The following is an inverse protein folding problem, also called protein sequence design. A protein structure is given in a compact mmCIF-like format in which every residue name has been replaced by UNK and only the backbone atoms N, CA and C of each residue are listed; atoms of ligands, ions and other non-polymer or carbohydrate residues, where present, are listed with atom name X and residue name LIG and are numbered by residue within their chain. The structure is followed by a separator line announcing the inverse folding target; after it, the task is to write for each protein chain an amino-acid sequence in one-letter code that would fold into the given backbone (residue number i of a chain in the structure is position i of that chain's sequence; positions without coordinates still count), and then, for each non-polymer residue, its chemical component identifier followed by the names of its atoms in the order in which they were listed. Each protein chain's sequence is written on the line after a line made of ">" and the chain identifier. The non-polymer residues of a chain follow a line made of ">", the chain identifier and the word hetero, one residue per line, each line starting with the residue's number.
data_IF_425083840383
#
_entry.id   IF_425083840383
#
_cell.length_a   1.000
_cell.length_b   1.000
_cell.length_c   1.000
_cell.angle_alpha   90.00
_cell.angle_beta   90.00
_cell.angle_gamma   90.00
#
_symmetry.space_group_name_H-M   'P 1'
#
loop_
_entity.id
_entity.type
_entity.pdbx_description
1 polymer ?
2 non-polymer ?
3 non-polymer ?
4 non-polymer ?
5 water ?
#
# COMPACT_ATOMS: atom_id res chain seq x y z
N UNK A 14 22.13 -7.13 15.85
CA UNK A 14 20.89 -7.01 15.00
C UNK A 14 21.22 -7.57 13.59
N UNK A 15 20.33 -7.56 12.57
CA UNK A 15 19.91 -6.33 11.82
C UNK A 15 18.74 -5.32 12.18
N UNK A 16 19.18 -4.09 12.60
CA UNK A 16 18.51 -2.78 12.51
C UNK A 16 17.83 -2.04 13.69
N UNK A 17 18.38 -0.86 14.08
CA UNK A 17 17.71 0.01 15.06
C UNK A 17 16.35 0.53 14.53
N UNK A 18 15.30 0.35 15.36
CA UNK A 18 13.94 0.81 15.04
C UNK A 18 13.84 2.28 14.71
N UNK A 19 12.97 2.59 13.71
CA UNK A 19 12.71 4.03 13.48
C UNK A 19 12.23 4.71 14.82
N UNK A 20 12.57 6.00 15.01
CA UNK A 20 12.03 6.70 16.18
C UNK A 20 10.72 7.49 15.90
N UNK A 21 10.27 7.54 14.64
CA UNK A 21 9.02 8.24 14.15
C UNK A 21 8.36 7.25 13.23
N UNK A 22 7.13 7.54 12.82
CA UNK A 22 6.49 6.86 11.70
C UNK A 22 6.74 7.80 10.52
N UNK A 23 6.71 7.26 9.31
CA UNK A 23 7.06 7.98 8.07
C UNK A 23 6.15 9.16 7.79
N UNK A 24 6.69 10.23 7.20
CA UNK A 24 5.82 11.30 6.72
C UNK A 24 5.23 10.88 5.37
N UNK A 25 3.90 10.77 5.32
CA UNK A 25 3.20 10.65 4.04
C UNK A 25 1.76 10.27 4.13
N UNK A 26 1.16 9.91 2.99
CA UNK A 26 -0.20 9.41 2.90
C UNK A 26 -0.29 7.92 3.19
N UNK A 27 -1.25 7.53 4.01
CA UNK A 27 -1.38 6.13 4.30
C UNK A 27 -2.82 5.73 4.03
N UNK A 28 -3.00 4.59 3.37
CA UNK A 28 -4.29 4.20 2.97
C UNK A 28 -4.91 3.35 4.07
N UNK A 29 -6.19 3.64 4.34
CA UNK A 29 -6.82 3.01 5.47
C UNK A 29 -7.79 1.96 5.00
N UNK A 30 -8.05 2.01 3.70
CA UNK A 30 -8.84 0.99 3.05
C UNK A 30 -9.82 1.62 2.08
N UNK A 31 -10.85 0.85 1.78
CA UNK A 31 -11.91 1.30 0.86
C UNK A 31 -12.82 2.33 1.56
N UNK A 32 -12.88 3.54 1.04
CA UNK A 32 -13.71 4.63 1.58
C UNK A 32 -15.16 4.23 1.99
N UNK A 33 -15.85 3.47 1.14
CA UNK A 33 -17.24 2.96 1.39
C UNK A 33 -17.41 2.04 2.60
N UNK A 34 -16.31 1.50 3.09
CA UNK A 34 -16.35 0.72 4.33
C UNK A 34 -16.27 1.64 5.60
N UNK A 35 -15.95 2.91 5.44
CA UNK A 35 -15.89 3.82 6.58
C UNK A 35 -17.13 4.72 6.72
N UNK A 36 -18.22 4.33 6.04
CA UNK A 36 -19.37 5.19 5.79
C UNK A 36 -20.67 4.56 6.24
N UNK A 37 -20.78 3.94 7.40
CA UNK A 37 -22.00 3.11 7.51
C UNK A 37 -22.95 3.14 8.74
N UNK A 38 -23.54 4.27 9.15
CA UNK A 38 -23.02 5.64 9.08
C UNK A 38 -22.64 5.98 10.56
N UNK A 39 -21.69 5.19 11.07
CA UNK A 39 -21.18 5.16 12.44
C UNK A 39 -19.67 5.55 12.43
N UNK A 40 -19.08 5.78 13.60
CA UNK A 40 -17.62 5.93 13.55
C UNK A 40 -16.89 4.61 13.52
N UNK A 41 -15.67 4.63 13.02
CA UNK A 41 -14.81 3.42 13.03
C UNK A 41 -13.51 3.65 13.84
N UNK A 42 -13.12 2.67 14.66
CA UNK A 42 -11.84 2.65 15.38
C UNK A 42 -10.71 2.10 14.52
N UNK A 43 -9.63 2.86 14.32
CA UNK A 43 -8.41 2.27 13.80
C UNK A 43 -7.12 2.52 14.65
N UNK A 44 -6.44 1.45 15.03
CA UNK A 44 -5.10 1.62 15.64
C UNK A 44 -4.01 1.80 14.60
N UNK A 45 -3.25 2.86 14.71
CA UNK A 45 -2.34 3.24 13.69
C UNK A 45 -1.44 4.29 14.33
N UNK A 46 -0.16 4.33 13.89
CA UNK A 46 0.81 5.32 14.33
C UNK A 46 1.01 5.37 15.87
N UNK A 47 1.00 4.18 16.47
CA UNK A 47 1.09 4.08 17.91
C UNK A 47 -0.05 4.70 18.72
N UNK A 48 -1.15 5.12 18.05
CA UNK A 48 -2.38 5.48 18.73
C UNK A 48 -3.65 4.80 18.24
N UNK A 49 -4.74 5.32 18.75
CA UNK A 49 -6.02 4.93 18.33
C UNK A 49 -6.63 6.10 17.65
N UNK A 50 -7.27 5.81 16.54
CA UNK A 50 -7.85 6.80 15.67
C UNK A 50 -9.34 6.58 15.55
N UNK A 51 -10.09 7.67 15.36
CA UNK A 51 -11.52 7.55 15.04
C UNK A 51 -11.74 8.07 13.61
N UNK A 52 -12.44 7.29 12.81
CA UNK A 52 -12.80 7.64 11.43
C UNK A 52 -14.30 7.80 11.33
N UNK A 53 -14.77 8.87 10.71
CA UNK A 53 -16.25 9.04 10.58
C UNK A 53 -16.57 9.97 9.43
N UNK A 54 -17.73 9.81 8.85
CA UNK A 54 -18.19 10.73 7.84
C UNK A 54 -19.21 11.75 8.32
N UNK A 55 -19.03 12.96 7.82
CA UNK A 55 -19.99 14.03 7.66
C UNK A 55 -21.41 13.69 7.35
N UNK A 56 -22.24 14.71 7.45
CA UNK A 56 -23.57 14.69 6.91
C UNK A 56 -23.53 14.94 5.42
N UNK A 57 -22.48 15.59 4.93
CA UNK A 57 -22.15 15.57 3.50
C UNK A 57 -21.49 14.32 2.92
N UNK A 58 -21.40 13.24 3.69
CA UNK A 58 -20.58 12.06 3.34
C UNK A 58 -19.05 12.20 3.28
N UNK A 59 -18.50 13.34 3.69
CA UNK A 59 -17.04 13.54 3.81
C UNK A 59 -16.37 12.97 5.09
N UNK A 60 -15.25 12.30 4.88
CA UNK A 60 -14.60 11.45 5.86
C UNK A 60 -13.53 12.21 6.66
N UNK A 61 -13.52 11.98 7.96
CA UNK A 61 -12.69 12.75 8.87
C UNK A 61 -11.94 11.81 9.79
N UNK A 62 -10.82 12.25 10.33
CA UNK A 62 -10.12 11.36 11.22
C UNK A 62 -9.66 12.19 12.37
N UNK A 63 -9.78 11.64 13.56
CA UNK A 63 -9.32 12.35 14.77
C UNK A 63 -8.51 11.41 15.65
N UNK A 64 -7.69 11.94 16.55
CA UNK A 64 -7.40 11.11 17.75
C UNK A 64 -8.67 10.49 18.32
N UNK A 65 -8.58 9.23 18.70
CA UNK A 65 -9.75 8.47 19.10
C UNK A 65 -10.29 8.67 20.48
N UNK A 66 -9.42 9.13 21.39
CA UNK A 66 -9.71 9.39 22.82
C UNK A 66 -10.15 10.77 23.08
N UNK A 67 -11.37 10.84 23.58
CA UNK A 67 -11.92 12.15 24.03
C UNK A 67 -11.08 12.93 25.01
N UNK A 68 -10.76 14.16 24.61
CA UNK A 68 -10.07 15.13 25.43
C UNK A 68 -10.76 15.55 26.74
N UNK A 69 -11.99 15.14 26.98
CA UNK A 69 -12.65 15.52 28.19
C UNK A 69 -12.08 14.61 29.33
N UNK A 70 -12.45 13.34 29.32
CA UNK A 70 -12.09 12.34 30.30
C UNK A 70 -11.83 10.98 29.61
N UNK A 71 -11.52 10.95 28.31
CA UNK A 71 -10.93 9.74 27.78
C UNK A 71 -11.80 8.71 27.15
N UNK A 72 -13.11 8.97 27.02
CA UNK A 72 -13.98 8.12 26.28
C UNK A 72 -13.46 7.87 24.87
N UNK A 73 -13.81 6.68 24.37
CA UNK A 73 -13.34 6.19 23.06
C UNK A 73 -14.37 6.65 22.04
N UNK A 74 -14.01 7.65 21.24
CA UNK A 74 -14.91 8.28 20.27
C UNK A 74 -15.42 7.28 19.22
N UNK A 75 -14.56 6.33 18.86
CA UNK A 75 -14.95 5.23 17.94
C UNK A 75 -16.12 4.40 18.50
N UNK A 76 -16.36 4.46 19.83
CA UNK A 76 -17.52 3.77 20.42
C UNK A 76 -18.80 4.68 20.49
N UNK A 77 -18.74 5.85 19.87
CA UNK A 77 -19.79 6.76 20.00
C UNK A 77 -20.63 6.81 18.77
N UNK A 78 -21.13 7.99 18.47
CA UNK A 78 -22.08 8.04 17.40
C UNK A 78 -21.85 9.28 16.51
N UNK A 79 -22.26 9.28 15.24
CA UNK A 79 -22.22 10.53 14.42
C UNK A 79 -23.62 11.29 14.52
N UNK A 80 -23.54 12.54 14.93
CA UNK A 80 -24.66 13.40 15.08
C UNK A 80 -24.42 14.64 14.24
N UNK A 81 -25.06 14.71 13.07
CA UNK A 81 -24.76 15.79 12.12
C UNK A 81 -23.34 15.70 11.57
N UNK A 82 -22.56 16.74 11.76
CA UNK A 82 -21.20 16.78 11.26
C UNK A 82 -20.10 16.38 12.27
N UNK A 83 -20.51 15.96 13.46
CA UNK A 83 -19.62 15.70 14.60
C UNK A 83 -19.79 14.29 15.07
N UNK A 84 -18.73 13.73 15.62
CA UNK A 84 -18.86 12.46 16.35
C UNK A 84 -19.17 12.87 17.83
N UNK A 85 -20.12 12.19 18.43
CA UNK A 85 -20.53 12.39 19.81
C UNK A 85 -19.84 11.32 20.66
N UNK A 86 -19.11 11.70 21.71
CA UNK A 86 -18.41 10.78 22.55
C UNK A 86 -19.43 9.96 23.26
N UNK A 87 -19.20 8.61 23.37
CA UNK A 87 -20.15 7.77 24.14
C UNK A 87 -20.29 8.16 25.65
N UNK A 88 -19.41 8.99 26.21
CA UNK A 88 -19.38 9.08 27.65
C UNK A 88 -20.32 10.20 28.12
N UNK A 89 -20.14 11.35 27.55
CA UNK A 89 -20.92 12.50 27.96
C UNK A 89 -21.39 13.28 26.72
N UNK A 90 -21.33 12.71 25.51
CA UNK A 90 -21.91 13.28 24.34
C UNK A 90 -21.26 14.57 23.82
N UNK A 91 -20.06 14.96 24.25
CA UNK A 91 -19.42 16.16 23.67
C UNK A 91 -19.29 15.92 22.14
N UNK A 92 -19.11 17.00 21.36
CA UNK A 92 -19.28 16.83 19.93
C UNK A 92 -18.06 17.39 19.30
N UNK A 93 -17.45 16.56 18.45
CA UNK A 93 -16.12 16.88 17.86
C UNK A 93 -16.23 16.92 16.38
N UNK A 94 -15.83 18.06 15.81
CA UNK A 94 -15.86 18.21 14.38
C UNK A 94 -14.68 17.56 13.65
N UNK A 95 -14.80 17.40 12.32
CA UNK A 95 -13.77 16.73 11.59
C UNK A 95 -12.46 17.47 11.57
N UNK A 96 -12.52 18.75 11.92
CA UNK A 96 -11.31 19.54 12.12
C UNK A 96 -10.79 19.49 13.60
N UNK A 97 -11.38 18.69 14.45
CA UNK A 97 -10.93 18.62 15.83
C UNK A 97 -11.56 19.57 16.80
N UNK A 98 -12.35 20.54 16.31
CA UNK A 98 -12.98 21.54 17.21
C UNK A 98 -14.04 20.90 18.06
N UNK A 99 -14.01 21.20 19.35
CA UNK A 99 -15.12 20.86 20.24
C UNK A 99 -16.30 21.79 19.82
N UNK A 100 -17.38 21.23 19.29
CA UNK A 100 -18.48 22.05 18.72
C UNK A 100 -19.54 22.31 19.77
N UNK A 101 -19.76 21.34 20.63
CA UNK A 101 -20.78 21.54 21.61
C UNK A 101 -20.57 20.58 22.75
N UNK A 102 -20.74 21.12 23.95
CA UNK A 102 -21.10 20.26 25.09
C UNK A 102 -22.56 20.44 25.42
N UNK A 103 -23.38 19.40 25.08
CA UNK A 103 -24.84 19.55 25.00
C UNK A 103 -25.53 20.06 26.29
N UNK A 104 -25.07 19.61 27.45
CA UNK A 104 -25.76 19.91 28.68
C UNK A 104 -25.14 21.09 29.39
N UNK A 105 -24.15 21.70 28.80
CA UNK A 105 -23.40 22.73 29.53
C UNK A 105 -23.86 24.15 29.20
N UNK A 106 -23.74 25.01 30.19
CA UNK A 106 -23.97 26.38 30.02
C UNK A 106 -23.07 27.01 28.98
N UNK A 107 -21.78 26.66 29.05
CA UNK A 107 -20.75 27.16 28.15
C UNK A 107 -19.85 26.04 27.55
N UNK A 108 -19.98 25.79 26.26
CA UNK A 108 -19.08 24.92 25.54
C UNK A 108 -17.70 25.57 25.69
N UNK A 109 -16.61 24.77 25.89
CA UNK A 109 -15.27 25.37 25.94
C UNK A 109 -15.03 26.20 24.70
N UNK A 110 -14.31 27.27 24.87
CA UNK A 110 -14.00 28.23 23.83
C UNK A 110 -12.70 27.82 23.07
N UNK A 111 -12.75 27.62 21.77
CA UNK A 111 -11.51 27.36 21.03
C UNK A 111 -10.73 26.18 21.58
N UNK A 112 -11.46 25.13 21.97
CA UNK A 112 -10.92 23.86 22.30
C UNK A 112 -10.88 22.91 21.04
N UNK A 113 -9.84 22.08 20.99
CA UNK A 113 -9.76 21.04 19.99
C UNK A 113 -8.84 19.90 20.31
N UNK A 114 -9.10 18.79 19.64
CA UNK A 114 -8.28 17.64 19.65
C UNK A 114 -7.48 17.65 18.34
N UNK A 115 -6.60 16.67 18.18
CA UNK A 115 -5.86 16.47 16.94
C UNK A 115 -6.70 15.83 15.80
N UNK A 116 -6.71 16.53 14.69
CA UNK A 116 -7.38 16.04 13.55
C UNK A 116 -6.35 15.67 12.54
N UNK A 117 -6.72 14.70 11.69
CA UNK A 117 -5.80 14.20 10.70
C UNK A 117 -6.33 14.58 9.29
N UNK A 118 -5.50 15.15 8.43
CA UNK A 118 -5.91 15.40 7.05
C UNK A 118 -6.18 14.08 6.29
N UNK A 119 -7.25 14.10 5.53
CA UNK A 119 -7.89 12.94 4.93
C UNK A 119 -7.95 13.21 3.37
N UNK A 120 -7.99 12.14 2.58
CA UNK A 120 -8.14 12.23 1.10
C UNK A 120 -8.89 11.02 0.60
N UNK A 121 -9.94 11.21 -0.20
CA UNK A 121 -10.59 10.07 -0.84
C UNK A 121 -10.16 10.10 -2.29
N UNK A 122 -9.51 9.02 -2.74
CA UNK A 122 -8.85 8.99 -4.06
C UNK A 122 -9.08 7.59 -4.58
N UNK A 123 -9.74 7.47 -5.73
CA UNK A 123 -9.96 6.17 -6.38
C UNK A 123 -10.83 5.29 -5.51
N UNK A 124 -11.66 5.90 -4.65
CA UNK A 124 -12.58 5.12 -3.80
C UNK A 124 -11.88 4.56 -2.57
N UNK A 125 -10.67 5.05 -2.31
CA UNK A 125 -9.85 4.59 -1.16
C UNK A 125 -9.66 5.74 -0.19
N UNK A 126 -9.64 5.44 1.12
CA UNK A 126 -9.42 6.51 2.15
C UNK A 126 -7.95 6.61 2.57
N UNK A 127 -7.38 7.81 2.48
CA UNK A 127 -6.01 8.11 2.90
C UNK A 127 -5.97 9.10 4.09
N UNK A 128 -5.04 8.85 4.99
CA UNK A 128 -4.76 9.82 6.04
C UNK A 128 -3.30 10.28 5.89
N UNK A 129 -3.05 11.54 6.25
CA UNK A 129 -1.76 12.14 6.22
C UNK A 129 -1.08 12.06 7.62
N UNK A 130 0.21 11.73 7.61
CA UNK A 130 1.01 11.62 8.81
C UNK A 130 2.32 12.38 8.62
N UNK A 131 2.66 13.23 9.58
CA UNK A 131 3.91 13.96 9.62
C UNK A 131 4.29 14.24 11.08
N UNK A 132 5.44 13.69 11.46
CA UNK A 132 5.98 13.89 12.76
C UNK A 132 6.15 15.38 13.10
N UNK A 133 6.60 16.14 12.11
CA UNK A 133 6.77 17.55 12.24
C UNK A 133 5.47 18.32 12.37
N UNK A 134 4.33 17.64 12.15
CA UNK A 134 3.02 18.22 12.22
C UNK A 134 2.68 19.21 11.13
N UNK A 135 3.32 19.16 9.96
CA UNK A 135 2.99 20.07 8.85
C UNK A 135 1.95 19.48 7.92
N UNK A 136 1.22 20.33 7.17
CA UNK A 136 0.19 19.68 6.31
C UNK A 136 0.79 18.99 5.04
N UNK A 137 -0.02 18.21 4.29
CA UNK A 137 0.43 17.54 3.04
C UNK A 137 0.97 18.49 2.00
N UNK A 138 2.23 18.31 1.60
CA UNK A 138 2.69 18.90 0.35
C UNK A 138 1.74 18.52 -0.85
N UNK A 139 1.19 19.53 -1.55
CA UNK A 139 0.35 19.18 -2.72
C UNK A 139 1.11 18.26 -3.72
N UNK A 140 2.43 18.42 -3.80
CA UNK A 140 3.29 17.65 -4.73
C UNK A 140 3.30 16.11 -4.57
N UNK A 141 2.78 15.63 -3.44
CA UNK A 141 2.87 14.22 -3.06
C UNK A 141 1.52 13.58 -2.96
N UNK A 142 0.47 14.31 -3.32
CA UNK A 142 -0.87 13.70 -3.39
C UNK A 142 -0.89 12.39 -4.17
N UNK A 143 -1.68 11.44 -3.68
CA UNK A 143 -1.76 10.12 -4.26
C UNK A 143 -2.55 10.30 -5.58
N UNK A 144 -2.08 9.71 -6.70
CA UNK A 144 -2.77 9.89 -8.01
C UNK A 144 -4.17 9.24 -8.04
N UNK A 145 -5.13 9.75 -8.83
CA UNK A 145 -6.40 8.98 -9.14
C UNK A 145 -6.08 7.82 -10.05
N UNK A 146 -6.77 6.70 -9.82
CA UNK A 146 -6.78 5.56 -10.71
C UNK A 146 -8.16 5.66 -11.42
N UNK A 147 -8.16 6.12 -12.69
CA UNK A 147 -9.40 6.26 -13.50
C UNK A 147 -10.26 4.98 -13.51
N UNK A 148 -9.61 3.80 -13.46
CA UNK A 148 -10.30 2.55 -13.68
C UNK A 148 -11.05 2.09 -12.47
N UNK A 149 -10.74 2.75 -11.35
CA UNK A 149 -11.50 2.55 -10.12
C UNK A 149 -12.94 3.16 -10.25
N UNK A 150 -13.09 4.13 -11.16
CA UNK A 150 -14.39 4.73 -11.50
C UNK A 150 -15.00 4.26 -12.85
N UNK A 151 -14.44 3.22 -13.46
CA UNK A 151 -14.90 2.67 -14.73
C UNK A 151 -15.87 1.52 -14.49
N UNK A 152 -17.03 1.55 -15.16
CA UNK A 152 -17.90 0.37 -15.16
C UNK A 152 -17.40 -0.75 -16.10
N UNK A 153 -16.36 -0.43 -16.89
CA UNK A 153 -15.55 -1.41 -17.62
C UNK A 153 -14.51 -2.16 -16.77
N UNK A 154 -14.33 -1.78 -15.49
CA UNK A 154 -13.44 -2.51 -14.59
C UNK A 154 -14.21 -3.04 -13.43
N UNK A 155 -13.73 -4.10 -12.80
CA UNK A 155 -14.31 -4.49 -11.52
C UNK A 155 -14.10 -3.44 -10.39
N UNK A 156 -14.74 -3.66 -9.25
CA UNK A 156 -14.56 -2.77 -8.09
C UNK A 156 -13.67 -3.49 -7.11
N UNK A 157 -13.03 -2.74 -6.21
CA UNK A 157 -12.01 -3.20 -5.29
C UNK A 157 -12.38 -4.46 -4.59
N UNK A 158 -11.65 -5.54 -4.84
CA UNK A 158 -11.67 -6.63 -3.92
C UNK A 158 -10.47 -6.26 -3.07
N UNK A 159 -10.62 -6.31 -1.74
CA UNK A 159 -9.68 -5.70 -0.81
C UNK A 159 -9.40 -6.65 0.31
N UNK A 160 -8.14 -6.76 0.70
CA UNK A 160 -7.78 -7.67 1.79
C UNK A 160 -6.84 -6.96 2.73
N UNK A 161 -6.74 -7.43 3.95
CA UNK A 161 -5.95 -6.74 4.94
C UNK A 161 -5.45 -7.81 5.92
N UNK A 162 -4.17 -7.76 6.26
CA UNK A 162 -3.71 -8.57 7.39
C UNK A 162 -2.90 -7.75 8.41
N UNK A 163 -2.79 -8.24 9.64
CA UNK A 163 -1.92 -7.63 10.63
C UNK A 163 -0.64 -8.47 10.72
N UNK A 164 0.51 -7.83 10.46
CA UNK A 164 1.79 -8.47 10.67
C UNK A 164 2.45 -8.03 11.95
N UNK A 165 2.59 -8.96 12.89
CA UNK A 165 3.27 -8.64 14.14
C UNK A 165 4.69 -9.18 14.13
N UNK A 166 5.54 -8.44 14.81
CA UNK A 166 6.91 -8.85 14.98
C UNK A 166 7.86 -8.33 13.94
N UNK A 167 7.39 -7.46 13.04
CA UNK A 167 8.30 -6.70 12.16
C UNK A 167 7.83 -5.26 12.00
N UNK A 168 8.74 -4.42 11.46
CA UNK A 168 8.49 -3.05 11.01
C UNK A 168 8.02 -2.99 9.53
N UNK A 169 7.08 -2.10 9.20
CA UNK A 169 6.58 -2.01 7.82
C UNK A 169 7.66 -1.72 6.78
N UNK A 170 8.81 -1.25 7.23
CA UNK A 170 9.86 -0.81 6.30
C UNK A 170 10.52 -2.02 5.59
N UNK A 171 10.41 -3.18 6.22
CA UNK A 171 10.93 -4.44 5.73
C UNK A 171 10.37 -4.80 4.30
N UNK A 172 9.12 -4.45 4.00
CA UNK A 172 8.53 -4.89 2.78
C UNK A 172 8.93 -4.06 1.54
N UNK A 173 9.39 -2.83 1.73
CA UNK A 173 9.71 -1.99 0.59
C UNK A 173 10.97 -2.47 -0.19
N UNK A 174 11.81 -3.30 0.45
CA UNK A 174 12.98 -3.90 -0.19
C UNK A 174 12.68 -4.69 -1.45
N UNK A 175 11.42 -5.08 -1.60
CA UNK A 175 11.01 -5.87 -2.74
C UNK A 175 11.13 -5.12 -4.07
N UNK A 176 11.26 -3.80 -3.99
CA UNK A 176 11.14 -2.94 -5.16
C UNK A 176 12.35 -3.19 -6.12
N UNK A 177 13.38 -3.75 -5.56
CA UNK A 177 14.71 -3.63 -6.05
C UNK A 177 15.18 -5.05 -6.37
N UNK A 178 14.41 -6.06 -6.00
CA UNK A 178 14.80 -7.42 -6.31
C UNK A 178 14.20 -8.21 -7.44
N UNK A 179 15.08 -8.36 -8.39
CA UNK A 179 14.84 -9.10 -9.63
C UNK A 179 14.74 -10.60 -9.33
N UNK A 180 15.64 -11.19 -8.55
CA UNK A 180 15.72 -12.64 -8.47
C UNK A 180 14.51 -13.33 -7.85
N UNK A 181 13.74 -12.64 -6.97
CA UNK A 181 12.58 -13.31 -6.32
C UNK A 181 11.44 -13.61 -7.33
N UNK A 182 11.47 -12.87 -8.43
CA UNK A 182 10.50 -13.15 -9.50
C UNK A 182 10.52 -14.58 -9.99
N UNK A 183 11.68 -15.23 -9.90
CA UNK A 183 11.87 -16.64 -10.18
C UNK A 183 11.55 -17.56 -9.04
N UNK A 184 12.15 -17.35 -7.88
CA UNK A 184 11.97 -18.29 -6.78
C UNK A 184 10.66 -18.12 -6.10
N UNK A 185 10.12 -16.90 -6.10
CA UNK A 185 8.89 -16.65 -5.32
C UNK A 185 7.59 -16.68 -6.19
N UNK A 186 7.68 -16.01 -7.36
CA UNK A 186 6.57 -15.88 -8.29
C UNK A 186 6.65 -16.82 -9.50
N UNK A 187 7.78 -17.51 -9.64
CA UNK A 187 7.86 -18.60 -10.61
C UNK A 187 7.74 -18.11 -12.05
N UNK A 188 8.43 -17.02 -12.34
CA UNK A 188 8.52 -16.53 -13.66
C UNK A 188 9.97 -16.24 -13.94
N UNK A 189 10.24 -15.75 -15.14
CA UNK A 189 11.63 -15.42 -15.50
C UNK A 189 11.69 -13.98 -15.88
N UNK A 190 12.34 -13.13 -15.03
CA UNK A 190 12.46 -11.69 -15.26
C UNK A 190 13.46 -11.45 -16.38
N UNK A 191 12.97 -10.85 -17.46
CA UNK A 191 13.71 -10.74 -18.69
C UNK A 191 14.16 -9.30 -18.88
N UNK A 192 13.53 -8.44 -18.09
CA UNK A 192 13.88 -7.05 -18.13
C UNK A 192 13.59 -6.46 -16.73
N UNK A 193 14.51 -5.66 -16.23
CA UNK A 193 14.40 -5.14 -14.87
C UNK A 193 15.05 -3.77 -14.69
N UNK A 194 14.22 -2.79 -14.38
CA UNK A 194 14.70 -1.43 -14.17
C UNK A 194 14.03 -0.78 -12.96
N UNK A 195 14.83 -0.02 -12.19
CA UNK A 195 14.33 0.79 -11.12
C UNK A 195 14.50 2.24 -11.42
N UNK A 196 13.49 3.05 -11.05
CA UNK A 196 13.63 4.52 -11.05
C UNK A 196 13.23 5.14 -9.68
N UNK A 197 14.13 5.84 -9.02
CA UNK A 197 13.74 6.60 -7.83
C UNK A 197 13.82 8.11 -8.12
N UNK A 198 12.79 8.88 -7.81
CA UNK A 198 12.96 10.36 -7.96
C UNK A 198 11.93 11.09 -7.06
N UNK A 199 12.29 12.11 -6.31
CA UNK A 199 11.25 12.75 -5.47
C UNK A 199 10.75 11.70 -4.46
N UNK A 200 9.41 11.60 -4.33
CA UNK A 200 8.70 10.80 -3.35
C UNK A 200 8.26 9.50 -3.99
N UNK A 201 8.78 9.22 -5.19
CA UNK A 201 8.30 8.01 -5.91
C UNK A 201 9.47 7.03 -6.20
N UNK A 202 9.26 5.77 -5.91
CA UNK A 202 10.19 4.72 -6.27
C UNK A 202 9.43 3.72 -7.20
N UNK A 203 10.01 3.34 -8.35
CA UNK A 203 9.35 2.47 -9.37
C UNK A 203 10.14 1.26 -9.78
N UNK A 204 9.40 0.22 -10.12
CA UNK A 204 9.96 -0.99 -10.63
C UNK A 204 9.26 -1.30 -12.00
N UNK A 205 10.08 -1.50 -13.03
CA UNK A 205 9.61 -1.94 -14.38
C UNK A 205 10.15 -3.28 -14.73
N UNK A 206 9.24 -4.16 -15.07
CA UNK A 206 9.51 -5.58 -15.16
C UNK A 206 8.92 -6.18 -16.46
N UNK A 207 9.68 -7.07 -17.10
CA UNK A 207 9.07 -8.00 -18.03
C UNK A 207 9.35 -9.34 -17.50
N UNK A 208 8.30 -10.14 -17.35
CA UNK A 208 8.38 -11.45 -16.74
C UNK A 208 7.77 -12.48 -17.69
N UNK A 209 8.44 -13.61 -17.85
CA UNK A 209 7.90 -14.77 -18.60
C UNK A 209 7.57 -15.92 -17.65
N UNK A 210 6.38 -16.53 -17.79
CA UNK A 210 6.08 -17.76 -17.11
C UNK A 210 7.12 -18.87 -17.31
N UNK A 211 7.36 -19.61 -16.25
CA UNK A 211 8.21 -20.74 -16.31
C UNK A 211 7.47 -21.94 -16.91
N UNK A 212 8.09 -22.60 -17.92
CA UNK A 212 7.66 -23.89 -18.47
C UNK A 212 7.52 -25.03 -17.45
N UNK A 213 8.36 -25.08 -16.42
CA UNK A 213 8.34 -26.18 -15.43
C UNK A 213 7.26 -26.01 -14.37
N UNK A 214 6.59 -24.89 -14.39
CA UNK A 214 5.52 -24.65 -13.45
C UNK A 214 4.16 -24.73 -14.13
N UNK A 215 3.43 -25.76 -13.73
CA UNK A 215 2.43 -26.52 -14.48
C UNK A 215 1.56 -25.95 -15.61
N UNK A 216 1.85 -24.71 -16.02
CA UNK A 216 1.10 -24.08 -17.08
C UNK A 216 1.82 -24.06 -18.42
N UNK A 217 2.85 -24.88 -18.53
CA UNK A 217 3.60 -25.04 -19.76
C UNK A 217 2.72 -25.36 -20.93
N UNK A 218 3.28 -26.22 -21.77
CA UNK A 218 2.71 -26.71 -23.00
C UNK A 218 3.47 -27.97 -23.37
N UNK A 219 4.46 -27.85 -24.25
CA UNK A 219 4.78 -26.55 -24.90
C UNK A 219 3.63 -25.91 -25.73
N UNK A 220 3.85 -24.65 -26.13
CA UNK A 220 2.85 -23.81 -26.82
C UNK A 220 1.53 -23.62 -26.05
N UNK A 221 1.58 -23.48 -24.74
CA UNK A 221 0.33 -23.19 -24.05
C UNK A 221 0.42 -22.66 -22.60
N UNK A 222 1.62 -22.59 -22.08
CA UNK A 222 1.91 -21.75 -20.94
C UNK A 222 2.32 -20.49 -21.65
N UNK A 223 3.20 -19.69 -21.06
CA UNK A 223 3.83 -18.66 -21.85
C UNK A 223 3.16 -17.36 -21.66
N UNK A 224 2.88 -17.01 -20.42
CA UNK A 224 2.38 -15.69 -20.18
C UNK A 224 3.52 -14.72 -20.27
N UNK A 225 3.25 -13.51 -20.74
CA UNK A 225 4.21 -12.48 -20.70
C UNK A 225 3.53 -11.45 -19.89
N UNK A 226 4.27 -10.83 -19.00
CA UNK A 226 3.76 -9.85 -18.10
C UNK A 226 4.60 -8.65 -18.24
N UNK A 227 3.95 -7.53 -18.47
CA UNK A 227 4.61 -6.28 -18.33
C UNK A 227 4.05 -5.59 -17.12
N UNK A 228 4.95 -5.22 -16.25
CA UNK A 228 4.60 -4.63 -14.94
C UNK A 228 5.28 -3.28 -14.71
N UNK A 229 4.49 -2.25 -14.36
CA UNK A 229 5.02 -1.02 -13.74
C UNK A 229 4.49 -0.97 -12.30
N UNK A 230 5.38 -0.85 -11.31
CA UNK A 230 4.98 -0.74 -9.88
C UNK A 230 5.67 0.47 -9.31
N UNK A 231 4.89 1.38 -8.74
CA UNK A 231 5.39 2.60 -8.14
C UNK A 231 4.88 2.79 -6.72
N UNK A 232 5.83 3.14 -5.82
CA UNK A 232 5.47 3.72 -4.49
C UNK A 232 5.26 5.19 -4.65
N UNK A 233 4.06 5.67 -4.34
CA UNK A 233 3.79 7.12 -4.23
C UNK A 233 3.90 7.58 -2.76
N UNK A 234 5.11 7.93 -2.33
CA UNK A 234 5.39 8.13 -0.90
C UNK A 234 5.77 6.80 -0.23
N UNK A 235 5.76 6.76 1.12
CA UNK A 235 6.35 5.67 1.92
C UNK A 235 5.55 4.36 1.96
N UNK A 236 4.26 4.39 1.67
CA UNK A 236 3.46 3.27 2.08
C UNK A 236 2.53 2.74 1.03
N UNK A 237 2.36 3.45 -0.09
CA UNK A 237 1.25 3.09 -0.99
C UNK A 237 1.82 2.88 -2.41
N UNK A 238 1.66 1.64 -2.91
CA UNK A 238 2.12 1.25 -4.23
C UNK A 238 0.96 0.88 -5.18
N UNK A 239 0.96 1.49 -6.36
CA UNK A 239 0.13 1.01 -7.47
C UNK A 239 0.97 0.14 -8.39
N UNK A 240 0.46 -1.06 -8.67
CA UNK A 240 1.04 -1.98 -9.68
C UNK A 240 0.12 -2.28 -10.90
N UNK A 241 0.48 -1.74 -12.07
CA UNK A 241 -0.20 -1.93 -13.39
C UNK A 241 0.33 -3.22 -13.99
N UNK A 242 -0.58 -4.18 -14.17
CA UNK A 242 -0.31 -5.54 -14.66
C UNK A 242 -0.92 -5.79 -16.03
N UNK A 243 -0.07 -5.83 -17.05
CA UNK A 243 -0.49 -6.16 -18.46
C UNK A 243 0.05 -7.53 -18.83
N UNK A 244 -0.74 -8.59 -18.65
CA UNK A 244 -0.25 -9.77 -19.25
C UNK A 244 -0.98 -10.46 -20.41
N UNK A 245 -0.26 -11.39 -21.04
CA UNK A 245 -0.72 -12.12 -22.24
C UNK A 245 -0.42 -13.61 -22.22
N UNK A 246 -1.25 -14.34 -22.94
CA UNK A 246 -1.13 -15.76 -23.17
C UNK A 246 -1.29 -15.75 -24.64
N UNK A 247 -0.21 -15.51 -25.35
CA UNK A 247 -0.31 -15.34 -26.77
C UNK A 247 -0.93 -14.03 -27.12
N UNK A 248 -2.18 -14.05 -27.53
CA UNK A 248 -2.85 -12.87 -28.02
C UNK A 248 -3.96 -12.45 -27.11
N UNK A 249 -4.26 -13.29 -26.14
CA UNK A 249 -5.23 -12.95 -25.11
C UNK A 249 -4.59 -12.04 -24.07
N UNK A 250 -4.94 -10.77 -24.14
CA UNK A 250 -4.49 -9.74 -23.21
C UNK A 250 -5.40 -9.70 -21.98
N UNK A 251 -4.82 -9.41 -20.82
CA UNK A 251 -5.63 -9.05 -19.64
C UNK A 251 -4.95 -7.93 -18.89
N UNK A 252 -5.77 -7.04 -18.30
CA UNK A 252 -5.29 -5.86 -17.62
C UNK A 252 -5.73 -5.96 -16.20
N UNK A 253 -4.81 -5.68 -15.27
CA UNK A 253 -5.15 -5.53 -13.86
C UNK A 253 -4.34 -4.44 -13.14
N UNK A 254 -4.81 -4.06 -11.94
CA UNK A 254 -4.16 -3.12 -11.04
C UNK A 254 -4.17 -3.77 -9.64
N UNK A 255 -2.99 -3.92 -9.09
CA UNK A 255 -2.82 -4.39 -7.74
C UNK A 255 -2.35 -3.15 -6.91
N UNK A 256 -3.03 -2.95 -5.79
CA UNK A 256 -2.55 -2.00 -4.77
C UNK A 256 -1.87 -2.77 -3.65
N UNK A 257 -0.63 -2.41 -3.36
CA UNK A 257 0.10 -2.93 -2.20
C UNK A 257 0.28 -1.74 -1.28
N UNK A 258 -0.37 -1.79 -0.12
CA UNK A 258 -0.21 -0.67 0.81
C UNK A 258 -0.17 -1.15 2.28
N UNK A 259 0.37 -0.30 3.17
CA UNK A 259 0.44 -0.69 4.57
C UNK A 259 0.33 0.55 5.43
N UNK A 260 0.07 0.34 6.70
CA UNK A 260 0.27 1.44 7.66
C UNK A 260 0.77 0.83 8.96
N UNK A 261 1.63 1.58 9.65
CA UNK A 261 2.17 1.06 10.88
C UNK A 261 1.15 1.18 12.01
N UNK A 262 1.06 0.15 12.82
CA UNK A 262 0.21 0.17 14.01
C UNK A 262 1.10 0.61 15.19
N UNK A 263 2.30 0.03 15.22
CA UNK A 263 3.36 0.08 16.26
C UNK A 263 4.75 0.06 15.52
N UNK A 264 5.88 0.20 16.21
CA UNK A 264 7.15 0.03 15.48
C UNK A 264 7.51 -1.43 15.22
N UNK A 265 6.64 -2.36 15.63
CA UNK A 265 6.85 -3.76 15.50
C UNK A 265 5.59 -4.47 15.03
N UNK A 266 4.70 -3.72 14.38
CA UNK A 266 3.46 -4.28 13.87
C UNK A 266 2.86 -3.27 12.91
N UNK A 267 2.22 -3.80 11.87
CA UNK A 267 1.64 -2.99 10.85
C UNK A 267 0.53 -3.76 10.18
N UNK A 268 -0.30 -3.02 9.45
CA UNK A 268 -1.37 -3.63 8.66
C UNK A 268 -0.92 -3.58 7.21
N UNK A 269 -1.00 -4.72 6.54
CA UNK A 269 -0.69 -4.87 5.14
C UNK A 269 -1.99 -5.07 4.43
N UNK A 270 -2.23 -4.26 3.41
CA UNK A 270 -3.44 -4.41 2.65
C UNK A 270 -3.19 -4.62 1.16
N UNK A 271 -4.14 -5.25 0.49
CA UNK A 271 -4.01 -5.34 -0.96
C UNK A 271 -5.38 -5.32 -1.59
N UNK A 272 -5.47 -4.60 -2.70
CA UNK A 272 -6.65 -4.55 -3.51
C UNK A 272 -6.39 -4.87 -4.98
N UNK A 273 -7.39 -5.46 -5.62
CA UNK A 273 -7.28 -5.76 -7.05
C UNK A 273 -8.56 -5.40 -7.79
N UNK A 274 -8.38 -4.63 -8.86
CA UNK A 274 -9.41 -4.46 -9.87
C UNK A 274 -8.87 -5.02 -11.24
N UNK A 275 -9.78 -5.58 -12.04
CA UNK A 275 -9.45 -6.16 -13.35
C UNK A 275 -10.33 -5.53 -14.43
N UNK A 276 -9.80 -5.42 -15.64
CA UNK A 276 -10.59 -5.01 -16.81
C UNK A 276 -11.49 -6.20 -17.08
N UNK A 277 -12.79 -5.95 -17.07
CA UNK A 277 -13.80 -6.95 -17.40
C UNK A 277 -13.69 -7.33 -18.93
N UNK A 278 -13.61 -8.62 -19.16
CA UNK A 278 -13.68 -9.29 -20.45
C UNK A 278 -15.03 -9.12 -21.09
N UNK A 279 -15.04 -8.71 -22.35
CA UNK A 279 -16.25 -8.57 -23.11
C UNK A 279 -16.39 -9.78 -24.03
N UNK A 280 -17.23 -10.75 -23.78
CA UNK A 280 -18.31 -10.66 -22.85
C UNK A 280 -19.46 -10.93 -23.74
N UNK A 281 -20.20 -12.00 -23.50
CA UNK A 281 -19.78 -13.06 -22.62
C UNK A 281 -20.80 -13.60 -21.64
N UNK A 282 -20.54 -14.87 -21.33
CA UNK A 282 -21.16 -15.67 -20.30
C UNK A 282 -20.95 -17.13 -20.68
N UNK A 285 -22.90 -14.98 -15.20
CA UNK A 285 -22.43 -13.89 -16.10
C UNK A 285 -20.89 -13.95 -16.37
N UNK A 286 -20.28 -12.78 -16.70
CA UNK A 286 -18.80 -12.58 -16.86
C UNK A 286 -18.04 -12.29 -15.52
N UNK A 287 -18.80 -12.36 -14.44
CA UNK A 287 -18.32 -12.24 -13.07
C UNK A 287 -17.42 -13.42 -12.77
N UNK A 288 -17.81 -14.58 -13.29
CA UNK A 288 -17.08 -15.85 -13.11
C UNK A 288 -15.59 -15.72 -13.43
N UNK A 289 -15.31 -15.07 -14.56
CA UNK A 289 -13.98 -14.95 -15.14
C UNK A 289 -13.18 -13.85 -14.46
N UNK A 290 -13.87 -12.78 -14.05
CA UNK A 290 -13.25 -11.71 -13.29
C UNK A 290 -12.75 -12.21 -11.93
N UNK A 291 -13.52 -13.10 -11.26
CA UNK A 291 -13.08 -13.80 -10.05
C UNK A 291 -11.80 -14.61 -10.25
N UNK A 292 -11.63 -15.18 -11.43
CA UNK A 292 -10.45 -15.96 -11.71
C UNK A 292 -9.25 -15.05 -11.83
N UNK A 293 -9.42 -13.94 -12.56
CA UNK A 293 -8.38 -12.94 -12.79
C UNK A 293 -7.93 -12.29 -11.46
N UNK A 294 -8.88 -12.06 -10.56
CA UNK A 294 -8.67 -11.41 -9.29
C UNK A 294 -7.96 -12.33 -8.32
N UNK A 295 -8.44 -13.58 -8.25
CA UNK A 295 -7.91 -14.53 -7.28
C UNK A 295 -6.45 -14.86 -7.64
N UNK A 296 -6.12 -14.58 -8.89
CA UNK A 296 -4.89 -14.96 -9.47
C UNK A 296 -3.82 -13.98 -9.14
N UNK A 297 -4.12 -12.68 -9.32
CA UNK A 297 -3.25 -11.63 -8.79
C UNK A 297 -3.10 -11.66 -7.27
N UNK A 298 -4.23 -11.86 -6.58
CA UNK A 298 -4.24 -12.09 -5.14
C UNK A 298 -3.25 -13.19 -4.68
N UNK A 299 -3.26 -14.37 -5.33
CA UNK A 299 -2.30 -15.45 -5.02
C UNK A 299 -0.82 -15.09 -5.30
N UNK A 300 -0.56 -14.31 -6.35
CA UNK A 300 0.76 -13.72 -6.58
C UNK A 300 1.25 -12.81 -5.44
N UNK A 301 0.35 -11.94 -4.97
CA UNK A 301 0.63 -11.14 -3.76
C UNK A 301 0.88 -12.03 -2.54
N UNK A 302 0.01 -13.00 -2.29
CA UNK A 302 0.19 -13.90 -1.19
C UNK A 302 1.51 -14.69 -1.15
N UNK A 303 2.21 -14.81 -2.30
CA UNK A 303 3.52 -15.46 -2.27
C UNK A 303 4.62 -14.57 -1.69
N UNK A 304 4.49 -13.28 -1.92
CA UNK A 304 5.25 -12.30 -1.15
C UNK A 304 4.96 -12.30 0.35
N UNK A 305 3.71 -12.28 0.70
CA UNK A 305 3.36 -12.36 2.11
C UNK A 305 3.99 -13.52 2.89
N UNK A 306 4.09 -14.70 2.28
CA UNK A 306 4.74 -15.85 2.89
C UNK A 306 6.16 -15.57 3.24
N UNK A 307 6.84 -14.82 2.40
CA UNK A 307 8.21 -14.49 2.69
C UNK A 307 8.27 -13.47 3.81
N UNK A 308 7.54 -12.37 3.62
CA UNK A 308 7.50 -11.24 4.55
C UNK A 308 7.11 -11.66 5.97
N UNK A 309 6.23 -12.65 6.08
CA UNK A 309 5.81 -13.24 7.33
C UNK A 309 6.90 -14.00 8.06
N UNK A 310 7.98 -14.44 7.40
CA UNK A 310 8.97 -15.30 8.04
C UNK A 310 10.35 -14.82 7.72
N UNK A 311 10.65 -13.59 8.01
CA UNK A 311 11.92 -13.01 7.59
C UNK A 311 12.20 -11.84 8.51
N UNK A 312 13.48 -11.55 8.60
CA UNK A 312 13.94 -10.42 9.32
C UNK A 312 14.45 -9.41 8.34
N UNK A 313 14.64 -8.16 8.80
CA UNK A 313 15.26 -7.16 7.97
C UNK A 313 16.67 -7.30 8.26
N UNK A 314 17.48 -7.18 7.22
CA UNK A 314 18.92 -7.06 7.28
C UNK A 314 19.40 -5.64 7.01
N UNK A 315 19.94 -5.04 8.06
CA UNK A 315 20.46 -3.70 7.99
C UNK A 315 21.76 -3.51 7.21
N UNK A 316 22.67 -4.46 7.33
CA UNK A 316 23.96 -4.45 6.68
C UNK A 316 24.04 -5.77 5.78
N UNK A 317 23.30 -5.84 4.63
CA UNK A 317 23.23 -7.05 3.87
C UNK A 317 24.47 -7.43 3.09
N UNK A 318 24.65 -8.72 2.92
CA UNK A 318 25.58 -9.28 1.94
C UNK A 318 24.91 -9.17 0.57
N UNK A 319 25.52 -8.35 -0.28
CA UNK A 319 24.94 -8.03 -1.60
C UNK A 319 25.84 -8.56 -2.70
N UNK A 320 25.23 -9.05 -3.79
CA UNK A 320 25.90 -9.24 -5.13
C UNK A 320 25.47 -8.12 -6.15
N UNK A 321 26.17 -8.03 -7.28
CA UNK A 321 25.85 -7.10 -8.34
C UNK A 321 24.39 -7.20 -8.75
N UNK A 322 23.88 -8.43 -8.88
CA UNK A 322 22.48 -8.65 -9.27
C UNK A 322 21.47 -8.09 -8.27
N UNK A 323 21.88 -7.71 -7.08
CA UNK A 323 20.96 -7.04 -6.10
C UNK A 323 20.50 -5.68 -6.54
N UNK A 324 21.30 -5.01 -7.38
CA UNK A 324 20.88 -3.78 -7.97
C UNK A 324 20.95 -2.58 -6.99
N UNK A 325 19.84 -1.88 -6.79
CA UNK A 325 19.95 -0.58 -6.18
C UNK A 325 19.47 -0.59 -4.69
N UNK A 326 19.78 -1.65 -3.95
CA UNK A 326 19.33 -1.83 -2.60
C UNK A 326 19.65 -0.61 -1.72
N UNK A 327 20.87 -0.08 -1.78
CA UNK A 327 21.26 1.06 -0.99
C UNK A 327 20.56 2.33 -1.39
N UNK A 328 20.33 2.48 -2.70
CA UNK A 328 19.77 3.71 -3.26
C UNK A 328 18.32 3.80 -2.94
N UNK A 329 17.65 2.67 -2.93
CA UNK A 329 16.28 2.54 -2.50
C UNK A 329 16.07 2.87 -0.98
N UNK A 330 16.94 2.32 -0.11
CA UNK A 330 16.96 2.63 1.34
C UNK A 330 17.26 4.11 1.61
N UNK A 331 18.23 4.69 0.90
CA UNK A 331 18.43 6.12 0.89
C UNK A 331 17.23 6.99 0.46
N UNK A 332 16.47 6.54 -0.55
CA UNK A 332 15.25 7.18 -1.03
C UNK A 332 14.22 7.21 0.12
N UNK A 333 14.09 6.06 0.79
CA UNK A 333 13.09 5.84 1.81
C UNK A 333 13.36 6.60 3.12
N UNK A 334 14.63 6.84 3.46
CA UNK A 334 15.03 7.74 4.49
C UNK A 334 14.39 9.13 4.50
N UNK A 335 14.09 9.69 3.30
CA UNK A 335 13.53 11.01 3.19
C UNK A 335 12.31 11.20 4.06
N UNK A 336 11.52 10.14 4.21
CA UNK A 336 10.28 10.19 4.95
C UNK A 336 10.47 10.16 6.45
N UNK A 337 11.71 10.02 6.88
CA UNK A 337 11.97 9.83 8.28
C UNK A 337 12.81 10.94 8.81
N UNK A 338 13.19 11.87 7.94
CA UNK A 338 13.94 13.03 8.36
C UNK A 338 12.96 14.21 8.18
N UNK A 339 13.19 15.26 8.94
CA UNK A 339 12.57 16.52 8.79
C UNK A 339 12.69 17.02 7.36
N UNK A 340 11.61 17.58 6.81
CA UNK A 340 11.63 18.02 5.41
C UNK A 340 12.86 18.90 5.10
N UNK A 341 13.29 19.66 6.10
CA UNK A 341 14.45 20.57 5.95
C UNK A 341 15.75 19.82 5.88
N UNK A 342 15.77 18.57 6.29
CA UNK A 342 17.01 17.80 6.30
C UNK A 342 17.22 16.80 5.16
N UNK A 343 16.32 16.84 4.17
CA UNK A 343 16.35 15.93 3.06
C UNK A 343 17.56 16.32 2.25
N UNK A 344 18.34 15.29 1.95
CA UNK A 344 19.54 15.32 1.20
C UNK A 344 19.30 15.16 -0.29
N UNK A 345 20.04 15.93 -1.13
CA UNK A 345 19.90 15.79 -2.59
C UNK A 345 19.85 14.33 -3.05
N UNK A 346 20.69 13.48 -2.48
CA UNK A 346 20.84 12.19 -3.04
C UNK A 346 19.71 11.25 -2.65
N UNK A 347 18.89 11.63 -1.66
CA UNK A 347 17.68 10.88 -1.34
C UNK A 347 16.65 10.98 -2.45
N UNK A 348 16.69 12.07 -3.19
CA UNK A 348 15.53 12.59 -3.86
C UNK A 348 15.85 12.83 -5.37
N UNK A 349 17.14 12.99 -5.72
CA UNK A 349 17.46 13.23 -7.12
C UNK A 349 17.21 11.96 -7.92
N UNK A 350 16.88 12.14 -9.19
CA UNK A 350 16.61 11.02 -10.07
C UNK A 350 17.73 9.90 -10.08
N UNK A 351 17.38 8.67 -9.75
CA UNK A 351 18.31 7.58 -9.87
C UNK A 351 17.69 6.49 -10.70
N UNK A 352 18.45 5.99 -11.68
CA UNK A 352 17.99 4.83 -12.50
C UNK A 352 19.02 3.76 -12.58
N UNK A 353 18.54 2.54 -12.62
CA UNK A 353 19.41 1.42 -12.87
C UNK A 353 18.66 0.34 -13.62
N UNK A 354 19.23 -0.13 -14.70
CA UNK A 354 18.73 -1.37 -15.29
C UNK A 354 19.54 -2.54 -14.76
N UNK A 355 18.88 -3.57 -14.29
CA UNK A 355 19.64 -4.73 -13.83
C UNK A 355 19.74 -5.73 -14.98
N UNK A 356 20.95 -6.14 -15.30
CA UNK A 356 21.17 -7.19 -16.31
C UNK A 356 20.68 -8.59 -15.85
N UNK A 357 19.71 -9.13 -16.54
CA UNK A 357 19.14 -10.40 -16.13
C UNK A 357 19.57 -11.56 -17.06
N UNK A 358 20.42 -11.30 -18.06
CA UNK A 358 20.84 -12.31 -19.04
C UNK A 358 21.57 -13.53 -18.51
N UNK A 359 22.63 -13.42 -17.68
CA UNK A 359 23.25 -14.64 -17.07
C UNK A 359 22.30 -15.45 -16.20
N UNK A 360 21.52 -14.75 -15.37
CA UNK A 360 20.59 -15.42 -14.45
C UNK A 360 19.60 -16.20 -15.26
N UNK A 361 19.08 -15.57 -16.31
CA UNK A 361 18.12 -16.19 -17.20
C UNK A 361 18.67 -17.43 -17.91
N UNK A 362 19.91 -17.38 -18.33
CA UNK A 362 20.49 -18.63 -18.85
C UNK A 362 20.69 -19.75 -17.79
N UNK A 363 21.12 -19.37 -16.58
CA UNK A 363 21.12 -20.31 -15.46
C UNK A 363 19.75 -20.88 -15.17
N UNK A 364 18.71 -20.05 -15.22
CA UNK A 364 17.39 -20.45 -14.81
C UNK A 364 16.73 -21.32 -15.86
N UNK A 365 16.94 -20.97 -17.11
CA UNK A 365 16.49 -21.81 -18.21
C UNK A 365 17.13 -23.23 -18.16
N UNK A 366 18.43 -23.28 -17.87
CA UNK A 366 19.07 -24.57 -17.59
C UNK A 366 18.40 -25.37 -16.45
N UNK A 367 18.02 -24.70 -15.37
CA UNK A 367 17.39 -25.37 -14.23
C UNK A 367 15.96 -25.75 -14.63
N UNK A 368 15.26 -24.86 -15.32
CA UNK A 368 13.92 -25.18 -15.84
C UNK A 368 14.00 -26.44 -16.72
N UNK A 369 14.97 -26.45 -17.68
CA UNK A 369 15.23 -27.62 -18.56
C UNK A 369 15.56 -28.87 -17.78
N UNK A 370 16.53 -28.77 -16.88
CA UNK A 370 16.85 -29.87 -15.98
C UNK A 370 15.63 -30.48 -15.28
N UNK A 371 14.64 -29.65 -14.91
CA UNK A 371 13.49 -30.12 -14.10
C UNK A 371 12.49 -30.89 -14.89
N UNK A 372 12.22 -30.44 -16.10
CA UNK A 372 11.19 -31.13 -16.85
C UNK A 372 11.71 -32.31 -17.72
N UNK A 373 13.02 -32.50 -17.75
CA UNK A 373 13.64 -33.74 -18.22
C UNK A 373 13.33 -34.88 -17.22
N UNK A 374 12.32 -34.70 -16.34
CA UNK A 374 11.86 -35.74 -15.39
C UNK A 374 10.35 -35.84 -15.17
#
# INVERSE_FOLDING_TARGET
>A
MSTDTSGVGVREIDAGALPTRYARGWHCLGVAKDYLEGKPHGVEAFGTKLVVFADSHGDLKVLDGYCRHMGGDLSEGTVKGDEVACPFHDWRWGGDGRCKLVPYARRTPRMARTRSWTTDVRSGLLFVWHDHEGNPPDPAVRIPEIPEAASDEWTDWRWNRILIEGSNCRDIIDNVTDMAHFFYIHFGLPTYFKNVFEGHIASQYLHNVGRPDVDDLGTSYGEAHLDSEASYFGPSFMINWLHNRYGNYKSESILINCHYPVTQNSFVLQWGVIVEKPKGMSEEMTDKLSRVFTEGVSKGFLQDVEIWKHKTRIDNPLLVEEDGAVYQLRRWYEQFYVDVADIKPEMVERFEIEVDTKRANEFWNAEVEKNLKSREVSDDVPAEQH
#
